data_IF_734427785308
#
_entry.id   IF_734427785308
#
_cell.length_a   1.000
_cell.length_b   1.000
_cell.length_c   1.000
_cell.angle_alpha   90.00
_cell.angle_beta   90.00
_cell.angle_gamma   90.00
#
_symmetry.space_group_name_H-M   'P 1'
#
loop_
_entity.id
_entity.type
_entity.pdbx_description
1 polymer ?
#
# COMPACT_ATOMS: atom_id res chain seq x y z
N UNK A 1 -30.55 21.30 -16.02
CA UNK A 1 -30.38 21.23 -14.95
C UNK A 1 -28.42 20.39 -15.34
N UNK A 2 -27.43 21.75 -14.69
CA UNK A 2 -25.99 21.24 -14.73
C UNK A 2 -25.41 20.06 -14.50
N UNK A 3 -25.16 19.04 -14.90
CA UNK A 3 -24.31 18.06 -14.45
C UNK A 3 -23.09 18.12 -13.82
N UNK A 4 -22.57 18.37 -12.51
CA UNK A 4 -21.29 18.50 -12.46
C UNK A 4 -20.75 17.15 -12.50
N UNK A 5 -19.82 16.98 -13.43
CA UNK A 5 -19.00 15.71 -13.03
C UNK A 5 -18.21 16.02 -12.35
N UNK A 6 -18.14 15.23 -11.25
CA UNK A 6 -17.08 15.54 -10.21
C UNK A 6 -15.89 14.91 -9.72
N UNK A 7 -14.45 15.85 -9.68
CA UNK A 7 -13.45 15.91 -9.62
C UNK A 7 -13.29 13.92 -9.34
N UNK A 8 -12.93 12.70 -9.62
CA UNK A 8 -12.09 12.18 -9.21
C UNK A 8 -11.77 12.03 -8.18
N UNK A 9 -10.74 12.98 -8.26
CA UNK A 9 -9.74 13.05 -6.67
C UNK A 9 -10.49 13.37 -5.63
N UNK A 10 -11.75 14.54 -5.82
CA UNK A 10 -12.22 14.97 -5.01
C UNK A 10 -13.29 13.53 -4.50
N UNK A 11 -13.71 12.57 -5.66
CA UNK A 11 -14.65 11.19 -4.64
C UNK A 11 -13.48 10.69 -3.85
N UNK A 12 -11.98 10.73 -4.46
CA UNK A 12 -11.00 9.87 -3.59
C UNK A 12 -10.89 10.68 -2.06
N UNK A 13 -10.95 11.29 -2.22
CA UNK A 13 -10.35 12.30 -1.12
C UNK A 13 -11.76 12.36 0.11
N UNK A 14 -13.04 12.18 -0.75
CA UNK A 14 -14.22 11.74 0.13
C UNK A 14 -14.51 10.46 1.13
N UNK A 15 -14.39 9.71 -0.28
CA UNK A 15 -14.05 7.97 0.51
C UNK A 15 -13.30 7.84 1.40
N UNK A 16 -11.91 8.45 1.42
CA UNK A 16 -10.70 8.39 2.47
C UNK A 16 -10.61 8.51 3.72
N UNK A 17 -11.77 9.68 3.86
CA UNK A 17 -12.21 10.12 5.18
C UNK A 17 -11.27 11.37 5.37
N UNK A 18 -10.09 11.84 4.47
CA UNK A 18 -9.56 13.03 5.28
C UNK A 18 -10.16 14.37 5.15
N UNK A 19 -9.86 14.94 6.49
CA UNK A 19 -10.56 16.22 6.24
C UNK A 19 -9.49 17.11 5.37
N UNK A 20 -10.39 18.17 4.76
CA UNK A 20 -9.98 19.42 3.76
C UNK A 20 -8.85 19.97 4.21
N UNK A 21 -7.84 19.95 3.58
CA UNK A 21 -6.46 20.64 4.74
C UNK A 21 -6.69 21.97 4.29
N UNK A 22 -6.44 22.64 5.28
CA UNK A 22 -6.22 24.29 5.62
C UNK A 22 -5.48 24.70 4.24
N UNK A 23 -5.72 26.07 3.72
CA UNK A 23 -4.56 26.57 2.87
C UNK A 23 -3.17 26.97 3.37
N UNK A 24 -3.00 27.10 4.57
CA UNK A 24 -1.97 26.83 5.83
C UNK A 24 -0.97 25.82 5.52
N UNK A 25 -1.88 24.30 5.23
CA UNK A 25 -1.02 23.01 4.81
C UNK A 25 -1.05 22.76 4.22
N UNK A 26 -1.66 23.63 2.75
CA UNK A 26 -1.60 23.40 1.19
C UNK A 26 -0.17 24.28 1.57
N UNK A 27 0.17 24.98 1.88
CA UNK A 27 1.14 26.31 1.30
C UNK A 27 2.24 25.41 1.94
N UNK A 28 2.23 24.72 2.96
CA UNK A 28 3.25 24.29 3.71
C UNK A 28 3.92 22.53 2.73
N UNK A 29 2.83 22.15 2.46
CA UNK A 29 3.25 20.96 1.65
C UNK A 29 3.48 21.51 0.24
N UNK A 30 3.51 22.75 -0.35
CA UNK A 30 3.99 22.97 -1.78
C UNK A 30 5.08 23.95 -1.23
N UNK A 31 5.69 24.51 0.15
CA UNK A 31 6.65 24.63 0.16
C UNK A 31 8.16 23.24 0.63
N UNK A 32 7.74 22.52 1.18
CA UNK A 32 8.18 20.89 1.25
C UNK A 32 8.61 20.90 -0.42
N UNK A 33 7.74 20.40 -0.85
CA UNK A 33 8.08 20.10 -2.34
C UNK A 33 8.67 20.50 -3.48
N UNK A 34 8.88 21.76 -3.12
CA UNK A 34 9.91 23.21 -4.07
C UNK A 34 11.31 22.68 -3.20
N UNK A 35 10.82 22.42 -2.21
CA UNK A 35 12.32 22.29 -1.40
C UNK A 35 12.93 20.95 -2.08
N UNK A 36 12.50 19.88 -2.39
CA UNK A 36 12.90 18.87 -2.66
C UNK A 36 13.13 18.85 -3.76
N UNK A 37 12.32 19.53 -4.63
CA UNK A 37 12.80 19.88 -6.19
C UNK A 37 13.66 20.34 -6.20
N UNK A 38 14.41 21.03 -5.43
CA UNK A 38 15.16 21.93 -5.53
C UNK A 38 16.55 20.80 -4.86
N UNK A 39 16.56 20.26 -4.03
CA UNK A 39 17.47 19.28 -3.47
C UNK A 39 17.81 18.33 -4.67
N UNK A 40 17.00 17.79 -5.46
CA UNK A 40 17.58 17.14 -6.69
C UNK A 40 17.91 17.65 -8.10
N UNK A 41 18.70 18.57 -8.11
CA UNK A 41 19.36 18.93 -9.15
C UNK A 41 20.75 18.63 -9.14
N UNK A 42 21.29 17.72 -10.06
CA UNK A 42 22.25 16.77 -10.44
C UNK A 42 23.33 18.10 -10.66
N UNK A 43 24.19 17.78 -10.02
CA UNK A 43 25.23 18.36 -10.29
C UNK A 43 26.18 17.97 -11.72
N UNK A 44 26.18 18.75 -12.63
CA UNK A 44 26.78 18.39 -13.85
C UNK A 44 28.26 18.26 -13.39
N UNK A 45 28.85 17.13 -12.83
CA UNK A 45 30.30 17.10 -13.74
C UNK A 45 30.90 16.80 -14.68
N UNK A 46 31.23 18.04 -15.52
CA UNK A 46 31.84 17.96 -16.70
C UNK A 46 32.89 17.27 -16.56
N UNK A 47 32.93 16.34 -17.41
CA UNK A 47 34.31 15.66 -17.78
C UNK A 47 35.81 16.64 -18.81
N UNK A 48 36.49 16.88 -18.12
CA UNK A 48 37.79 17.09 -18.31
C UNK A 48 39.04 16.49 -18.10
N UNK A 49 39.72 16.21 -19.72
CA UNK A 49 41.13 15.54 -19.22
C UNK A 49 42.49 16.62 -18.76
N UNK A 50 42.93 16.14 -18.11
CA UNK A 50 44.42 16.56 -18.06
C UNK A 50 44.99 15.48 -17.57
N UNK A 51 46.53 15.53 -18.28
CA UNK A 51 47.64 14.45 -18.36
C UNK A 51 48.91 15.06 -17.02
N UNK A 52 49.71 14.34 -17.03
CA UNK A 52 51.22 14.44 -16.38
C UNK A 52 51.56 15.29 -14.67
N UNK A 53 51.85 14.76 -14.00
CA UNK A 53 53.33 14.16 -13.38
C UNK A 53 53.06 13.92 -11.77
N UNK A 54 54.24 12.82 -11.81
CA UNK A 54 54.08 11.91 -10.31
C UNK A 54 55.57 13.14 -10.16
N UNK A 55 55.87 13.36 -8.87
CA UNK A 55 56.54 12.32 -8.27
C UNK A 55 56.59 12.77 -6.16
N UNK A 56 56.54 11.57 -5.34
CA UNK A 56 56.70 11.33 -4.11
C UNK A 56 56.51 11.29 -2.62
N UNK A 57 56.64 11.09 -1.67
CA UNK A 57 57.18 10.76 -0.36
C UNK A 57 56.99 10.50 0.46
N UNK A 58 57.72 9.47 0.84
CA UNK A 58 57.50 8.12 1.84
C UNK A 58 57.53 8.60 3.29
N UNK A 59 56.79 7.61 4.06
CA UNK A 59 57.23 6.72 5.40
C UNK A 59 56.29 6.51 5.81
N UNK A 60 56.18 5.08 6.50
CA UNK A 60 55.93 5.12 7.75
C UNK A 60 54.72 5.08 8.87
N UNK A 61 53.89 4.05 9.13
CA UNK A 61 53.32 3.47 10.24
C UNK A 61 53.30 3.82 11.36
N UNK A 62 52.07 4.06 12.15
CA UNK A 62 51.86 3.18 13.50
C UNK A 62 50.31 2.92 13.52
N UNK A 63 50.28 1.57 14.18
CA UNK A 63 48.87 1.00 14.41
C UNK A 63 47.94 1.64 15.34
N UNK A 64 47.08 2.16 15.90
CA UNK A 64 46.15 2.48 16.53
C UNK A 64 44.96 1.16 16.17
N UNK A 65 45.08 0.39 16.71
CA UNK A 65 43.37 -0.49 16.68
C UNK A 65 42.64 0.17 17.50
N UNK A 66 41.73 0.81 17.15
CA UNK A 66 40.33 1.41 17.34
C UNK A 66 39.47 0.89 16.84
N UNK A 67 39.41 -0.19 18.38
CA UNK A 67 38.06 -0.89 17.54
C UNK A 67 36.74 -0.64 18.34
N UNK A 68 36.36 0.46 17.28
CA UNK A 68 35.45 1.45 16.66
C UNK A 68 34.63 0.29 16.96
N UNK A 69 33.42 -0.28 17.83
CA UNK A 69 32.43 -0.35 17.80
C UNK A 69 31.45 0.53 17.02
N UNK A 70 31.45 0.82 15.41
CA UNK A 70 30.44 1.54 15.51
C UNK A 70 29.20 0.66 15.47
N UNK A 71 28.50 1.11 16.55
CA UNK A 71 27.23 1.17 16.81
C UNK A 71 26.93 2.14 15.78
N UNK A 72 26.12 1.47 14.60
CA UNK A 72 25.33 2.09 13.55
C UNK A 72 24.07 2.51 14.44
N UNK A 73 23.71 3.21 14.42
CA UNK A 73 22.68 4.07 15.08
C UNK A 73 21.39 3.42 14.09
N UNK A 74 20.64 2.97 14.32
CA UNK A 74 19.33 2.65 13.68
C UNK A 74 19.04 4.05 12.91
N UNK A 75 18.60 3.43 11.03
CA UNK A 75 18.47 4.35 10.67
C UNK A 75 16.89 5.00 11.47
N UNK A 76 16.75 6.40 11.33
CA UNK A 76 15.40 6.73 12.05
C UNK A 76 14.22 5.80 11.38
N UNK A 77 14.03 5.45 10.13
CA UNK A 77 13.30 4.25 10.14
C UNK A 77 13.19 2.86 10.64
N UNK A 78 14.48 1.85 10.83
CA UNK A 78 14.68 1.18 11.82
C UNK A 78 14.35 1.50 13.03
N UNK A 79 14.30 2.55 13.26
CA UNK A 79 13.97 2.60 15.08
C UNK A 79 12.47 2.56 15.62
N UNK A 80 11.88 3.54 14.44
CA UNK A 80 10.13 3.61 14.34
C UNK A 80 9.57 1.98 14.31
N UNK A 81 10.21 1.21 13.60
CA UNK A 81 10.13 -0.25 13.44
C UNK A 81 10.03 -0.86 14.47
N UNK A 82 11.00 -0.65 14.96
CA UNK A 82 11.51 -1.20 16.47
C UNK A 82 10.51 -0.86 17.43
N UNK A 83 10.23 0.51 17.42
CA UNK A 83 8.98 0.69 18.65
C UNK A 83 7.56 0.05 18.26
N UNK A 84 6.98 0.12 16.91
CA UNK A 84 6.22 -0.42 16.35
C UNK A 84 6.25 -2.27 16.55
N UNK A 85 7.46 -2.91 16.43
CA UNK A 85 7.27 -3.93 16.67
C UNK A 85 7.34 -4.24 17.94
N UNK A 86 7.63 -3.54 18.67
CA UNK A 86 7.70 -3.82 20.55
C UNK A 86 6.24 -3.41 21.23
N UNK A 87 5.73 -2.52 20.38
CA UNK A 87 4.03 -2.58 20.79
C UNK A 87 3.69 -3.10 19.94
N UNK A 88 3.37 -4.02 19.18
CA UNK A 88 2.90 -4.97 18.36
C UNK A 88 2.90 -6.42 19.17
N UNK A 89 3.95 -7.14 20.02
CA UNK A 89 4.79 -7.75 21.01
C UNK A 89 3.79 -7.17 22.13
N UNK A 90 3.51 -6.28 22.53
CA UNK A 90 2.43 -5.72 23.91
C UNK A 90 1.12 -6.00 23.80
N UNK A 91 0.90 -6.39 22.51
CA UNK A 91 -0.96 -6.56 22.13
C UNK A 91 -1.18 -7.93 22.83
N UNK A 92 -2.40 -7.86 22.92
CA UNK A 92 -3.00 -9.12 23.67
C UNK A 92 -3.23 -10.07 22.03
N UNK A 93 -3.27 -10.94 22.27
CA UNK A 93 -3.95 -11.90 21.13
C UNK A 93 -5.05 -11.87 20.90
N UNK A 94 -5.79 -11.56 20.01
CA UNK A 94 -7.32 -11.52 19.86
C UNK A 94 -7.72 -12.67 20.01
N UNK A 95 -8.40 -13.30 21.18
CA UNK A 95 -9.07 -14.95 20.67
C UNK A 95 -10.74 -14.65 20.05
N UNK A 96 -11.24 -15.42 19.66
CA UNK A 96 -12.37 -15.59 18.55
C UNK A 96 -13.40 -16.13 19.11
N UNK A 97 -14.49 -15.64 20.17
CA UNK A 97 -14.77 -16.43 21.15
C UNK A 97 -15.97 -17.11 20.29
N UNK A 98 -16.61 -18.37 20.52
CA UNK A 98 -17.56 -19.30 19.62
C UNK A 98 -18.65 -18.53 19.61
N UNK A 99 -19.23 -18.72 18.16
CA UNK A 99 -20.37 -17.65 18.06
C UNK A 99 -19.71 -16.59 17.29
N UNK A 100 -18.81 -16.14 17.82
CA UNK A 100 -18.25 -14.59 17.59
C UNK A 100 -17.39 -14.46 16.14
N UNK A 101 -16.89 -13.39 15.53
CA UNK A 101 -16.74 -13.41 14.45
C UNK A 101 -15.36 -12.05 14.83
N UNK A 102 -14.00 -12.31 14.06
CA UNK A 102 -13.18 -10.97 13.95
C UNK A 102 -13.69 -10.36 12.46
N UNK A 103 -13.82 -8.89 12.81
CA UNK A 103 -14.90 -8.28 11.98
C UNK A 103 -13.57 -7.13 11.20
N UNK A 104 -13.56 -7.16 9.62
CA UNK A 104 -12.76 -6.01 9.37
C UNK A 104 -13.70 -5.35 8.07
N UNK A 105 -13.34 -4.13 8.29
CA UNK A 105 -14.20 -3.28 7.00
C UNK A 105 -12.87 -2.72 6.22
N UNK A 106 -12.86 -2.47 4.97
CA UNK A 106 -12.05 -1.37 3.85
C UNK A 106 -13.31 -1.08 2.87
N UNK A 107 -12.61 0.23 3.04
CA UNK A 107 -13.27 0.88 1.48
C UNK A 107 -12.01 1.32 0.56
N UNK A 108 -12.12 0.88 -0.47
CA UNK A 108 -11.39 0.48 -1.49
C UNK A 108 -12.19 1.08 -3.00
N UNK A 109 -11.07 1.77 -3.43
CA UNK A 109 -11.06 2.37 -5.15
C UNK A 109 -10.08 1.71 -5.58
N UNK A 110 -10.01 1.32 -7.22
CA UNK A 110 -9.19 -0.09 -7.52
C UNK A 110 -9.31 0.72 -9.34
N UNK A 111 -8.47 0.75 -10.07
CA UNK A 111 -8.53 0.68 -11.66
C UNK A 111 -9.15 -0.35 -12.27
N UNK A 112 -9.99 -0.20 -12.57
CA UNK A 112 -10.90 -1.66 -13.70
C UNK A 112 -10.21 -0.85 -15.00
N UNK A 113 -9.61 -1.94 -15.90
CA UNK A 113 -9.26 -1.93 -17.60
C UNK A 113 -9.88 -3.09 -18.21
N UNK A 114 -10.89 -2.39 -19.24
CA UNK A 114 -11.63 -3.23 -20.12
C UNK A 114 -11.32 -3.21 -21.38
N UNK A 115 -11.50 -3.86 -22.50
CA UNK A 115 -10.63 -3.80 -23.34
C UNK A 115 -12.02 -3.18 -24.16
N UNK A 116 -12.10 -1.85 -25.18
CA UNK A 116 -12.52 -0.93 -25.78
C UNK A 116 -13.87 -1.31 -26.53
N UNK A 117 -13.63 -2.49 -26.71
CA UNK A 117 -14.80 -3.52 -28.21
C UNK A 117 -15.39 -3.76 -27.49
N UNK A 118 -15.27 -4.42 -25.65
CA UNK A 118 -16.18 -4.88 -24.74
C UNK A 118 -17.34 -3.50 -24.58
N UNK A 119 -16.95 -2.75 -24.81
CA UNK A 119 -17.59 -0.66 -24.89
C UNK A 119 -18.01 -0.69 -25.78
N UNK A 120 -17.90 -1.18 -27.23
CA UNK A 120 -18.60 -0.23 -28.16
C UNK A 120 -17.66 0.54 -28.59
N UNK A 121 -16.15 1.22 -28.28
CA UNK A 121 -15.18 2.48 -28.49
C UNK A 121 -14.49 1.90 -29.17
N UNK A 122 -13.87 2.65 -30.17
CA UNK A 122 -12.70 2.79 -30.80
C UNK A 122 -11.33 2.40 -30.39
N UNK A 123 -11.14 3.22 -29.73
CA UNK A 123 -10.04 2.90 -28.34
C UNK A 123 -10.04 1.57 -28.20
N UNK A 124 -8.22 0.83 -27.99
CA UNK A 124 -7.94 -0.41 -27.57
C UNK A 124 -8.44 -0.73 -25.65
N UNK A 125 -8.60 0.08 -25.40
CA UNK A 125 -8.96 -0.03 -24.10
C UNK A 125 -9.87 1.38 -23.15
N UNK A 126 -10.57 0.72 -22.02
CA UNK A 126 -10.85 1.72 -21.31
C UNK A 126 -10.57 1.54 -20.31
N UNK A 127 -10.66 2.25 -19.05
CA UNK A 127 -10.30 2.65 -17.54
C UNK A 127 -11.32 3.55 -17.19
N UNK A 128 -11.43 3.04 -15.52
CA UNK A 128 -12.40 3.81 -14.42
C UNK A 128 -11.97 2.86 -13.53
N UNK A 129 -12.28 4.34 -12.35
CA UNK A 129 -11.85 3.79 -10.85
C UNK A 129 -13.31 3.34 -10.19
N UNK A 130 -13.22 1.79 -9.86
CA UNK A 130 -14.54 1.31 -9.29
C UNK A 130 -13.76 1.38 -7.99
N UNK A 131 -14.65 1.92 -6.96
CA UNK A 131 -15.27 2.35 -5.34
C UNK A 131 -16.12 1.04 -5.23
N UNK A 132 -14.98 0.53 -3.81
CA UNK A 132 -15.66 -0.80 -3.01
C UNK A 132 -15.83 -0.95 -1.39
N UNK A 133 -17.09 -1.02 -1.13
CA UNK A 133 -17.18 -1.73 0.51
C UNK A 133 -16.45 -3.18 0.48
N UNK A 134 -15.95 -3.50 1.30
CA UNK A 134 -15.84 -4.91 1.42
C UNK A 134 -15.79 -5.16 3.35
N UNK A 135 -16.49 -5.95 3.50
CA UNK A 135 -16.75 -6.42 4.94
C UNK A 135 -16.61 -7.71 5.39
N UNK A 136 -15.41 -8.37 6.47
CA UNK A 136 -15.45 -9.45 6.23
C UNK A 136 -15.39 -10.09 8.23
N UNK A 137 -15.80 -11.23 8.19
CA UNK A 137 -16.67 -11.91 8.87
C UNK A 137 -15.57 -13.42 8.65
N UNK A 138 -14.67 -13.12 10.17
CA UNK A 138 -13.94 -14.64 10.28
C UNK A 138 -13.76 -15.79 11.64
N UNK A 139 -14.38 -17.24 11.65
CA UNK A 139 -14.14 -17.81 12.89
C UNK A 139 -12.82 -18.41 12.88
N UNK A 140 -12.64 -18.79 14.32
CA UNK A 140 -11.65 -20.03 14.27
C UNK A 140 -11.85 -21.15 13.60
N UNK A 141 -13.21 -21.50 13.79
CA UNK A 141 -13.83 -23.12 12.75
C UNK A 141 -13.41 -22.92 10.96
N UNK A 142 -12.81 -21.75 10.73
CA UNK A 142 -12.53 -21.45 8.83
C UNK A 142 -13.44 -21.00 8.06
N UNK A 143 -14.83 -20.44 8.76
CA UNK A 143 -15.94 -19.81 8.30
C UNK A 143 -15.27 -17.87 8.26
N UNK A 144 -15.66 -17.96 6.52
CA UNK A 144 -15.25 -16.82 5.84
C UNK A 144 -16.76 -16.39 5.51
N UNK A 145 -17.02 -14.68 6.13
CA UNK A 145 -18.41 -14.64 5.13
C UNK A 145 -17.61 -13.00 4.35
N UNK A 146 -17.65 -12.77 3.37
CA UNK A 146 -16.91 -12.06 2.84
C UNK A 146 -18.76 -10.67 1.96
N UNK A 147 -18.37 -9.83 2.35
CA UNK A 147 -19.80 -8.96 1.65
C UNK A 147 -19.28 -7.60 0.98
N UNK A 148 -19.35 -7.64 -0.43
CA UNK A 148 -18.73 -6.40 -1.14
C UNK A 148 -20.40 -5.21 -1.69
N UNK A 149 -20.10 -4.28 -1.23
CA UNK A 149 -20.87 -3.12 -1.92
C UNK A 149 -20.46 -2.59 -3.30
N UNK A 150 -20.47 -2.25 -4.56
CA UNK A 150 -19.92 -1.74 -5.55
C UNK A 150 -20.40 -0.35 -5.48
N UNK A 151 -20.00 0.35 -5.33
CA UNK A 151 -19.96 1.96 -5.79
C UNK A 151 -20.16 2.40 -7.02
N UNK A 152 -20.83 4.00 -7.62
CA UNK A 152 -20.53 4.20 -8.86
C UNK A 152 -19.29 4.55 -9.33
N UNK A 153 -18.79 3.41 -10.26
CA UNK A 153 -17.44 3.89 -11.09
C UNK A 153 -17.22 5.72 -11.35
N UNK A 154 -15.94 6.14 -11.19
CA UNK A 154 -15.54 7.38 -11.25
C UNK A 154 -14.48 6.94 -13.20
N UNK A 155 -14.86 7.70 -13.92
CA UNK A 155 -14.56 7.81 -15.29
C UNK A 155 -13.40 8.46 -15.79
N UNK A 156 -12.35 8.44 -16.55
CA UNK A 156 -11.72 9.62 -16.59
C UNK A 156 -12.23 10.33 -18.43
N UNK A 157 -12.79 9.75 -18.91
CA UNK A 157 -13.76 10.28 -20.06
C UNK A 157 -15.48 10.03 -19.60
N UNK A 158 -15.90 11.15 -20.54
CA UNK A 158 -17.42 10.83 -20.28
C UNK A 158 -17.95 9.77 -21.71
N UNK A 159 -17.36 9.65 -22.14
CA UNK A 159 -17.36 8.33 -23.48
C UNK A 159 -17.67 7.18 -22.87
N UNK A 160 -16.67 6.88 -22.35
CA UNK A 160 -16.41 5.64 -21.49
C UNK A 160 -17.68 5.49 -20.59
N UNK A 161 -18.22 6.76 -19.75
CA UNK A 161 -19.44 6.94 -18.95
C UNK A 161 -20.50 6.54 -19.25
N UNK A 162 -20.69 6.96 -20.71
CA UNK A 162 -21.86 6.57 -21.22
C UNK A 162 -22.12 5.12 -22.28
N UNK A 163 -20.56 4.62 -22.84
CA UNK A 163 -20.37 3.29 -23.04
C UNK A 163 -20.86 2.42 -21.94
N UNK A 164 -20.11 2.91 -20.94
CA UNK A 164 -20.39 1.55 -19.39
C UNK A 164 -22.04 1.39 -19.06
N UNK A 165 -22.72 2.28 -19.47
CA UNK A 165 -24.14 2.67 -18.92
C UNK A 165 -24.85 2.17 -20.13
N UNK A 166 -24.89 2.74 -21.10
CA UNK A 166 -25.34 1.87 -22.47
C UNK A 166 -25.45 0.06 -23.06
N UNK A 167 -24.24 -0.02 -22.65
CA UNK A 167 -23.80 -1.59 -22.59
C UNK A 167 -24.23 -2.41 -21.23
N UNK A 168 -25.33 -1.64 -20.22
CA UNK A 168 -25.36 -2.03 -19.18
C UNK A 168 -24.37 -3.06 -17.99
N UNK A 169 -23.68 -2.39 -17.99
CA UNK A 169 -22.06 -2.69 -17.01
C UNK A 169 -22.43 -2.32 -15.69
N UNK A 170 -23.46 -1.21 -15.49
CA UNK A 170 -23.77 -0.73 -14.18
C UNK A 170 -24.27 -2.32 -13.44
N UNK A 171 -25.88 -3.05 -14.40
CA UNK A 171 -26.11 -3.91 -13.97
C UNK A 171 -24.89 -5.51 -13.71
N UNK A 172 -24.43 -5.39 -15.05
CA UNK A 172 -23.53 -6.92 -14.79
C UNK A 172 -22.27 -6.56 -13.73
N UNK A 173 -21.81 -5.89 -13.51
CA UNK A 173 -20.95 -5.29 -12.24
C UNK A 173 -22.04 -4.79 -11.13
N UNK A 174 -23.28 -4.90 -10.76
CA UNK A 174 -24.11 -4.92 -9.11
C UNK A 174 -23.93 -3.77 -8.73
N UNK A 175 -23.74 -2.89 -9.52
CA UNK A 175 -23.62 -1.03 -9.13
C UNK A 175 -24.77 -0.82 -8.49
N UNK A 176 -23.90 -0.61 -6.59
CA UNK A 176 -24.97 -0.51 -6.05
C UNK A 176 -25.73 -1.53 -5.03
N UNK A 177 -25.55 -2.85 -5.33
CA UNK A 177 -26.00 -4.29 -4.61
C UNK A 177 -24.38 -4.06 -3.55
N UNK A 178 -25.27 -4.89 -2.49
CA UNK A 178 -23.99 -5.55 -1.75
C UNK A 178 -24.27 -7.36 -2.24
N UNK A 179 -23.31 -7.84 -2.32
CA UNK A 179 -23.22 -8.88 -2.72
C UNK A 179 -22.30 -10.03 -1.46
N UNK A 180 -23.47 -10.85 -0.73
CA UNK A 180 -22.69 -11.58 0.47
C UNK A 180 -21.99 -12.68 -0.21
N UNK A 181 -20.65 -13.15 0.05
CA UNK A 181 -20.14 -14.57 -0.81
C UNK A 181 -19.64 -15.53 1.25
N UNK A 182 -20.22 -16.40 0.95
CA UNK A 182 -19.68 -17.82 1.70
C UNK A 182 -18.52 -18.50 1.46
N UNK A 183 -18.17 -18.57 2.18
CA UNK A 183 -17.04 -19.59 2.15
C UNK A 183 -16.83 -20.24 3.22
N UNK A 184 -16.68 -21.89 3.11
CA UNK A 184 -16.77 -22.65 4.17
C UNK A 184 -15.62 -23.42 3.71
N UNK A 185 -14.48 -23.99 4.85
CA UNK A 185 -13.51 -24.62 4.77
C UNK A 185 -12.23 -23.82 3.05
N UNK A 186 -12.53 -22.50 3.22
CA UNK A 186 -11.69 -21.62 2.45
C UNK A 186 -10.59 -21.46 3.13
N UNK A 187 -9.56 -22.05 3.03
CA UNK A 187 -8.35 -21.88 3.29
C UNK A 187 -7.77 -20.78 2.86
N UNK A 188 -7.91 -19.49 3.65
CA UNK A 188 -7.07 -18.24 3.32
C UNK A 188 -5.70 -18.25 2.41
N UNK A 189 -5.68 -17.78 1.51
CA UNK A 189 -4.57 -18.13 0.35
C UNK A 189 -3.40 -17.67 1.34
N UNK A 190 -3.13 -17.46 2.04
CA UNK A 190 -1.96 -16.86 2.88
C UNK A 190 -2.11 -17.57 4.29
N UNK A 191 -3.47 -17.95 5.24
CA UNK A 191 -3.08 -18.07 6.12
C UNK A 191 -3.08 -19.81 6.94
N UNK A 192 -3.14 -20.90 5.19
CA UNK A 192 -2.83 -21.72 5.38
C UNK A 192 -1.04 -22.19 5.32
N UNK A 193 -0.62 -21.17 5.23
CA UNK A 193 0.81 -20.83 5.41
C UNK A 193 1.66 -20.84 7.00
N UNK A 194 1.95 -21.70 7.48
CA UNK A 194 2.71 -21.61 8.38
C UNK A 194 3.73 -20.28 8.70
N UNK A 195 3.66 -19.22 8.92
CA UNK A 195 4.20 -17.96 8.92
C UNK A 195 5.31 -18.34 9.65
N UNK A 196 6.24 -17.82 9.70
CA UNK A 196 7.37 -17.63 11.39
C UNK A 196 7.25 -16.38 11.77
N UNK A 197 7.14 -16.29 13.18
CA UNK A 197 7.31 -14.88 14.00
C UNK A 197 8.86 -14.97 14.03
N UNK A 198 9.72 -15.50 13.56
CA UNK A 198 11.34 -14.99 13.73
C UNK A 198 11.69 -13.96 12.49
N UNK A 199 11.71 -12.94 12.33
CA UNK A 199 11.88 -11.56 11.39
C UNK A 199 12.68 -12.47 10.21
N UNK A 200 13.75 -12.98 10.55
CA UNK A 200 14.72 -13.40 9.67
C UNK A 200 14.14 -14.30 8.45
N UNK A 201 13.39 -15.61 9.59
CA UNK A 201 13.10 -17.01 8.73
C UNK A 201 12.05 -16.23 8.15
N UNK A 202 11.13 -15.22 8.40
CA UNK A 202 9.75 -14.86 8.23
C UNK A 202 10.42 -14.24 6.54
N UNK A 203 11.30 -13.37 6.91
CA UNK A 203 12.07 -12.99 5.45
C UNK A 203 12.23 -13.99 4.04
N UNK A 204 12.98 -15.10 4.96
CA UNK A 204 13.01 -16.18 3.90
C UNK A 204 11.73 -16.71 3.22
N UNK A 205 10.72 -17.15 3.83
CA UNK A 205 9.92 -17.75 3.85
C UNK A 205 9.21 -17.01 2.83
N UNK A 206 8.88 -15.61 2.91
CA UNK A 206 8.48 -14.79 1.96
C UNK A 206 8.88 -14.58 0.64
N UNK A 207 10.12 -14.36 0.73
CA UNK A 207 11.14 -14.54 -0.69
C UNK A 207 10.69 -15.75 -1.26
N UNK A 208 10.58 -17.03 -0.78
CA UNK A 208 10.62 -18.55 -1.13
C UNK A 208 9.63 -18.73 -1.58
N UNK A 209 8.16 -17.99 -1.30
CA UNK A 209 6.93 -17.82 -1.54
C UNK A 209 6.39 -16.79 -2.40
N UNK A 210 7.16 -15.73 -2.77
CA UNK A 210 7.14 -15.19 -3.83
C UNK A 210 7.73 -15.22 -5.16
N UNK A 211 8.91 -15.89 -4.86
CA UNK A 211 9.51 -17.12 -6.34
C UNK A 211 9.30 -17.72 -6.95
N UNK A 212 7.52 -18.30 -6.34
CA UNK A 212 6.87 -19.65 -6.81
C UNK A 212 6.05 -19.11 -7.70
N UNK A 213 5.74 -17.38 -7.22
CA UNK A 213 4.57 -16.66 -8.19
C UNK A 213 5.16 -16.49 -10.02
N UNK A 214 6.21 -16.47 -10.34
CA UNK A 214 6.60 -16.13 -11.62
C UNK A 214 7.07 -14.47 -11.58
N UNK A 215 6.49 -13.98 -10.64
CA UNK A 215 6.51 -12.05 -10.76
C UNK A 215 7.85 -11.74 -11.73
N UNK A 216 7.59 -10.92 -12.54
CA UNK A 216 9.16 -9.86 -13.23
C UNK A 216 9.90 -8.94 -11.76
N UNK A 217 8.45 -8.35 -10.86
CA UNK A 217 9.23 -7.32 -10.17
C UNK A 217 9.66 -7.47 -9.47
N UNK A 218 10.99 -6.39 -8.55
CA UNK A 218 11.87 -7.55 -8.47
C UNK A 218 11.40 -7.75 -7.08
N UNK A 219 12.42 -8.50 -6.33
CA UNK A 219 12.37 -9.69 -5.28
C UNK A 219 11.67 -8.81 -3.75
N UNK A 220 12.24 -7.44 -3.82
CA UNK A 220 11.81 -6.55 -2.90
C UNK A 220 10.32 -6.27 -2.72
N UNK A 221 10.13 -5.74 -3.89
CA UNK A 221 8.41 -5.67 -4.23
C UNK A 221 7.47 -6.27 -4.06
N UNK A 222 7.89 -7.64 -4.78
CA UNK A 222 6.86 -8.84 -4.11
C UNK A 222 6.80 -9.35 -2.71
N UNK A 223 7.86 -8.74 -1.98
CA UNK A 223 8.05 -9.09 -0.11
C UNK A 223 7.11 -8.08 0.30
N UNK A 224 7.49 -6.75 -0.30
CA UNK A 224 6.35 -5.45 0.31
C UNK A 224 5.28 -5.78 -0.06
N UNK A 225 4.70 -6.38 -1.09
CA UNK A 225 3.00 -6.50 -1.35
C UNK A 225 2.52 -7.65 -0.43
N UNK A 226 3.62 -8.68 -0.56
CA UNK A 226 2.90 -9.80 -0.10
C UNK A 226 3.02 -9.66 1.73
N UNK A 227 3.87 -9.06 2.34
CA UNK A 227 4.49 -8.54 3.55
C UNK A 227 2.43 -7.60 3.90
N UNK A 228 2.21 -7.02 3.35
CA UNK A 228 0.81 -5.83 3.05
C UNK A 228 -0.09 -6.80 3.25
N UNK A 229 0.28 -7.37 2.46
CA UNK A 229 -1.14 -8.66 2.12
C UNK A 229 -1.64 -9.36 3.46
N UNK A 230 -0.29 -10.13 4.12
CA UNK A 230 -1.09 -10.25 5.56
C UNK A 230 -0.81 -9.33 6.43
N UNK A 231 -1.13 -8.03 6.27
CA UNK A 231 -1.71 -7.61 7.42
C UNK A 231 -3.68 -6.96 6.98
N UNK A 232 -3.43 -7.46 5.68
CA UNK A 232 -5.06 -6.77 5.30
C UNK A 232 -6.07 -7.87 5.60
N UNK A 233 -6.93 -7.44 6.05
CA UNK A 233 -8.35 -7.82 6.26
C UNK A 233 -8.01 -9.21 7.20
N UNK A 234 -7.05 -9.33 8.19
CA UNK A 234 -7.08 -10.55 9.26
C UNK A 234 -6.34 -9.97 10.48
N UNK A 235 -5.95 -10.52 11.46
CA UNK A 235 -5.54 -10.52 12.42
C UNK A 235 -3.96 -11.58 12.10
N UNK A 236 -2.74 -11.57 12.38
CA UNK A 236 -1.96 -12.12 11.93
C UNK A 236 -0.95 -12.37 13.78
N UNK A 237 -1.85 -11.87 14.05
CA UNK A 237 -1.78 -12.11 15.63
C UNK A 237 -0.02 -10.98 16.26
N UNK A 238 -0.03 -10.76 17.47
CA UNK A 238 0.89 -9.70 17.75
C UNK A 238 2.55 -10.43 17.48
N UNK A 239 3.19 -11.38 17.53
CA UNK A 239 4.38 -11.96 17.24
C UNK A 239 4.40 -11.92 15.63
N UNK A 240 3.63 -12.50 14.61
CA UNK A 240 3.63 -12.23 12.92
C UNK A 240 3.64 -10.55 12.81
N UNK A 241 3.06 -9.97 13.21
CA UNK A 241 2.54 -8.52 13.18
C UNK A 241 3.92 -7.46 13.11
N UNK A 242 4.57 -7.97 14.80
CA UNK A 242 6.06 -7.59 14.95
C UNK A 242 6.86 -8.01 14.11
N UNK A 243 6.98 -8.83 13.65
CA UNK A 243 7.82 -9.54 12.72
C UNK A 243 8.08 -9.09 11.36
N UNK A 244 6.71 -9.11 11.09
CA UNK A 244 6.27 -8.21 9.55
C UNK A 244 7.15 -6.72 9.44
N UNK A 245 7.38 -5.66 10.93
CA UNK A 245 7.40 -4.58 11.26
C UNK A 245 8.90 -4.38 10.77
N UNK A 246 9.69 -5.76 11.36
CA UNK A 246 11.00 -5.82 11.31
C UNK A 246 11.29 -6.41 9.31
N UNK A 247 10.53 -7.15 9.19
CA UNK A 247 10.75 -7.11 7.37
C UNK A 247 10.79 -6.19 7.00
N UNK A 248 10.19 -5.12 7.01
CA UNK A 248 9.61 -3.60 6.12
C UNK A 248 10.69 -3.24 6.34
N UNK A 249 11.50 -2.79 7.86
CA UNK A 249 12.69 -2.22 8.12
C UNK A 249 14.21 -2.57 7.43
N UNK A 250 13.79 -3.68 6.68
CA UNK A 250 14.91 -4.22 5.47
C UNK A 250 14.46 -4.46 4.44
N UNK A 251 13.50 -3.83 3.96
CA UNK A 251 13.11 -3.00 2.79
C UNK A 251 13.42 -1.69 2.10
N UNK A 252 13.48 -1.87 1.06
CA UNK A 252 13.83 -0.48 0.88
C UNK A 252 12.70 0.94 0.72
N UNK A 253 12.38 0.81 1.79
CA UNK A 253 10.97 1.57 1.77
C UNK A 253 11.44 3.45 2.79
N UNK A 254 10.88 4.27 2.14
CA UNK A 254 10.92 5.76 2.68
C UNK A 254 10.19 5.51 4.17
N UNK A 255 10.28 6.35 5.11
CA UNK A 255 9.05 6.87 5.71
C UNK A 255 8.80 8.25 5.24
N UNK A 256 7.88 8.46 4.81
CA UNK A 256 7.37 9.77 4.10
C UNK A 256 5.97 10.76 5.37
N UNK A 257 5.45 9.72 6.06
CA UNK A 257 4.71 10.91 7.03
C UNK A 257 4.70 10.22 8.50
N UNK A 258 5.09 10.72 9.76
CA UNK A 258 4.87 10.29 10.56
C UNK A 258 3.91 11.37 11.45
N UNK A 259 2.34 10.49 11.97
CA UNK A 259 1.10 11.26 12.77
C UNK A 259 1.65 11.75 14.10
N UNK A 260 1.22 12.39 14.63
CA UNK A 260 1.27 12.82 16.21
C UNK A 260 0.82 11.48 17.12
N UNK A 261 -0.25 11.12 16.35
CA UNK A 261 -0.88 9.60 17.13
C UNK A 261 0.60 8.35 16.90
N UNK A 262 1.37 7.92 16.53
CA UNK A 262 2.05 7.15 16.52
C UNK A 262 2.19 6.63 15.06
N UNK A 263 0.79 6.72 14.31
CA UNK A 263 0.81 6.72 12.81
C UNK A 263 2.19 6.66 11.98
N UNK A 264 2.37 5.79 10.97
CA UNK A 264 3.39 6.47 9.87
C UNK A 264 2.94 5.56 8.73
N UNK A 265 3.33 6.34 7.55
CA UNK A 265 3.29 6.20 6.44
C UNK A 265 4.57 5.73 5.43
N UNK A 266 4.55 4.71 4.76
CA UNK A 266 5.82 4.23 4.10
C UNK A 266 5.45 4.14 2.83
N UNK A 267 6.46 4.65 1.74
CA UNK A 267 6.48 4.67 0.62
C UNK A 267 7.45 3.59 -0.31
N UNK A 268 7.32 2.75 -0.78
CA UNK A 268 7.92 1.87 -1.87
C UNK A 268 7.76 2.92 -3.69
N UNK A 269 8.97 2.80 -4.65
CA UNK A 269 8.51 3.27 -5.48
C UNK A 269 9.39 2.40 -6.84
N UNK A 270 8.39 2.31 -7.95
CA UNK A 270 8.80 1.09 -8.80
C UNK A 270 8.97 1.99 -9.90
N UNK A 271 10.15 2.01 -10.50
CA UNK A 271 10.66 2.66 -11.96
C UNK A 271 10.29 1.80 -12.75
N UNK A 272 9.74 0.81 -13.03
CA UNK A 272 8.86 0.21 -14.39
C UNK A 272 7.84 1.08 -14.86
N UNK A 273 7.91 1.25 -16.15
CA UNK A 273 6.44 1.63 -17.40
C UNK A 273 5.49 0.89 -16.98
N UNK A 274 4.21 1.68 -16.41
CA UNK A 274 4.04 3.15 -16.05
C UNK A 274 4.85 3.18 -14.14
N UNK A 275 5.60 3.92 -14.25
CA UNK A 275 6.52 4.06 -12.63
C UNK A 275 5.58 4.54 -11.81
N UNK A 276 5.39 3.68 -10.65
CA UNK A 276 4.51 3.63 -10.00
C UNK A 276 5.24 4.10 -7.85
N UNK A 277 4.37 4.76 -6.95
CA UNK A 277 4.31 4.68 -5.90
C UNK A 277 3.30 3.72 -4.90
N UNK A 278 4.12 3.05 -4.27
CA UNK A 278 3.27 2.62 -3.25
C UNK A 278 3.06 2.73 -1.67
N UNK A 279 1.72 3.16 -1.41
CA UNK A 279 2.24 3.97 -0.10
C UNK A 279 1.58 2.85 1.21
N UNK A 280 1.88 2.35 2.37
CA UNK A 280 1.18 1.96 3.37
C UNK A 280 1.36 2.57 4.71
N UNK A 281 0.22 2.89 5.25
CA UNK A 281 0.02 3.59 6.15
C UNK A 281 0.02 2.73 7.74
N UNK A 282 0.54 2.56 8.46
CA UNK A 282 0.00 1.68 9.51
C UNK A 282 0.09 2.46 10.89
N UNK A 283 -0.57 1.89 11.73
CA UNK A 283 -1.21 2.46 13.48
C UNK A 283 0.48 2.56 13.80
N UNK A 284 0.30 2.64 15.41
CA UNK A 284 1.31 2.68 16.14
C UNK A 284 1.76 1.18 16.88
N UNK A 285 0.84 0.20 16.38
CA UNK A 285 0.48 -1.39 16.81
C UNK A 285 1.20 -1.99 15.51
N UNK A 286 1.16 -1.62 14.33
CA UNK A 286 1.99 -2.63 13.25
C UNK A 286 0.36 -2.70 12.35
N UNK A 287 -1.05 -2.46 12.83
CA UNK A 287 -2.19 -2.50 12.03
C UNK A 287 -1.68 -1.33 10.74
N UNK A 288 -2.36 -2.53 9.74
CA UNK A 288 -2.72 -1.44 8.37
C UNK A 288 -3.47 -0.72 8.31
N UNK A 289 -3.70 0.66 8.54
CA UNK A 289 -4.85 1.52 7.79
C UNK A 289 -5.35 2.00 6.96
N UNK A 290 -3.88 2.30 5.51
CA UNK A 290 -4.00 2.57 4.57
C UNK A 290 -3.17 2.01 3.66
N UNK A 291 -3.28 1.83 2.35
CA UNK A 291 -2.82 1.56 1.57
C UNK A 291 -3.57 2.10 -0.10
N UNK A 292 -2.28 2.67 -1.21
CA UNK A 292 -2.41 3.59 -2.22
C UNK A 292 -1.09 3.03 -3.39
N UNK A 293 -1.45 2.81 -4.53
CA UNK A 293 -0.77 2.87 -5.64
C UNK A 293 -0.82 4.05 -6.58
N UNK A 294 0.18 4.90 -6.70
CA UNK A 294 -0.08 6.23 -7.50
C UNK A 294 0.57 6.23 -9.02
N UNK A 295 0.44 6.49 -9.92
CA UNK A 295 1.24 6.86 -10.76
C UNK A 295 2.29 8.06 -10.84
N UNK A 296 3.42 7.56 -11.20
CA UNK A 296 4.66 8.78 -11.26
C UNK A 296 4.64 9.33 -12.43
N UNK A 297 3.71 9.02 -13.56
CA UNK A 297 4.00 9.26 -15.06
C UNK A 297 2.63 9.07 -16.00
N UNK A 298 2.54 9.63 -16.77
CA UNK A 298 1.03 9.67 -17.63
C UNK A 298 1.09 8.64 -18.20
N UNK A 299 -0.56 7.61 -18.09
CA UNK A 299 -0.33 6.07 -18.71
C UNK A 299 -1.60 6.73 -19.94
N UNK A 300 -0.56 6.99 -21.03
CA UNK A 300 -0.98 7.66 -22.42
C UNK A 300 -1.86 6.63 -22.71
N UNK A 301 -1.81 5.50 -23.01
CA UNK A 301 -2.91 4.43 -23.81
C UNK A 301 -3.94 4.42 -23.07
N UNK A 302 -4.06 4.26 -21.77
CA UNK A 302 -5.30 4.45 -21.04
C UNK A 302 -5.55 6.28 -20.67
N UNK A 303 -5.11 7.46 -21.21
CA UNK A 303 -5.64 8.52 -21.09
C UNK A 303 -5.46 8.61 -19.51
N UNK A 304 -5.04 8.39 -18.87
CA UNK A 304 -4.63 8.07 -16.83
C UNK A 304 -3.52 9.51 -16.55
N UNK A 305 -3.47 10.97 -16.17
CA UNK A 305 -2.46 11.33 -15.85
C UNK A 305 -1.42 11.18 -14.41
N UNK A 306 0.09 11.66 -14.85
CA UNK A 306 0.46 11.43 -13.20
C UNK A 306 0.09 11.90 -12.17
N UNK A 307 0.53 11.29 -11.08
CA UNK A 307 -0.58 11.28 -9.55
C UNK A 307 -1.77 10.71 -9.58
N UNK A 308 -2.22 10.32 -10.45
CA UNK A 308 -3.69 9.33 -10.04
C UNK A 308 -3.41 7.99 -9.36
N UNK A 309 -4.16 8.09 -8.33
CA UNK A 309 -4.20 6.60 -7.57
C UNK A 309 -4.88 6.17 -8.17
N UNK A 310 -4.61 5.31 -8.90
CA UNK A 310 -4.99 3.96 -9.06
C UNK A 310 -5.32 2.93 -8.10
N UNK A 311 -5.45 2.75 -7.23
CA UNK A 311 -5.69 1.98 -5.54
C UNK A 311 -5.92 3.25 -4.88
N UNK A 312 -6.57 2.60 -3.92
CA UNK A 312 -6.57 3.24 -2.76
C UNK A 312 -7.28 2.65 -1.75
N UNK A 313 -7.19 1.70 -0.53
CA UNK A 313 -7.50 1.13 0.31
C UNK A 313 -7.82 2.03 1.93
N UNK A 314 -8.41 2.06 2.25
CA UNK A 314 -8.97 2.44 4.13
C UNK A 314 -9.08 0.99 4.91
N UNK A 315 -8.68 1.22 5.95
CA UNK A 315 -9.02 -0.55 6.43
C UNK A 315 -9.23 -0.09 8.56
N UNK A 316 -10.63 -0.62 8.97
CA UNK A 316 -10.48 -0.63 9.67
C UNK A 316 -9.68 -1.75 10.77
N UNK A 317 -8.91 -0.94 11.87
CA UNK A 317 -8.19 -2.30 12.99
C UNK A 317 -9.80 -3.37 12.97
N UNK A 318 -9.15 -4.45 12.78
CA UNK A 318 -9.74 -6.27 13.30
C UNK A 318 -10.46 -6.22 14.58
N UNK A 319 -11.79 -6.35 15.03
CA UNK A 319 -12.54 -6.20 16.29
C UNK A 319 -13.22 -7.56 16.17
N UNK A 320 -13.28 -7.79 17.58
CA UNK A 320 -14.46 -8.96 17.31
C UNK A 320 -16.33 -8.72 17.52
N UNK A 321 -16.83 -9.39 17.14
CA UNK A 321 -18.53 -9.40 16.43
C UNK A 321 -19.38 -10.27 17.13
N UNK A 322 -20.40 -10.29 17.62
CA UNK A 322 -21.17 -11.55 18.02
C UNK A 322 -22.03 -11.98 17.11
N UNK A 323 -22.14 -11.32 16.21
CA UNK A 323 -22.90 -11.53 14.91
C UNK A 323 -22.56 -11.36 13.69
N UNK A 324 -23.32 -11.82 12.43
CA UNK A 324 -22.87 -10.97 11.15
C UNK A 324 -23.95 -9.72 10.78
N UNK A 325 -24.68 -9.49 11.52
CA UNK A 325 -25.57 -8.53 11.69
C UNK A 325 -25.46 -7.15 12.36
N UNK A 326 -24.29 -7.07 12.87
CA UNK A 326 -23.74 -5.93 13.98
C UNK A 326 -22.38 -5.11 13.64
N UNK A 327 -22.60 -4.01 12.74
CA UNK A 327 -21.69 -3.34 12.31
C UNK A 327 -21.11 -2.45 13.44
N UNK A 328 -19.84 -2.44 13.94
CA UNK A 328 -19.80 -1.58 14.61
C UNK A 328 -19.32 -0.05 14.46
#
# INVERSE_FOLDING_TARGET
>A
MTHHGGDPFELLRRLGGDPVPTVEEEQRARARLVEAIAGERPARRGFRRVRWLVPALAAAALAIVITGVFVARPSPVQAVFDQIAFAARLATPQEIPEGSFLYTRSVNVQLAITQGDVLGLAQEHAAYLVPTTREFWRNDTGFVQMSTTTRRPAFFSPEVEAAYYTHGFDKRDHIGETLPRQFVGVTDSYGDVEWPTDPRRLRESLEAYVRQGGSTLPLDIQVFDLATDLLREADPGPDLRAALMQVFAQLPVTLVDQAPDGSITLAVTYNRPPSMRDTITLDARGHLIAKTSTLLEDYLDLGIPAGTQISASTYTIPTIVDNLDTNP
#
